data_IF_964325797957
#
_entry.id   IF_964325797957
#
_cell.length_a   1.000
_cell.length_b   1.000
_cell.length_c   1.000
_cell.angle_alpha   90.00
_cell.angle_beta   90.00
_cell.angle_gamma   90.00
#
_symmetry.space_group_name_H-M   'P 1'
#
loop_
_entity.id
_entity.type
_entity.pdbx_description
1 polymer ?
#
# COMPACT_ATOMS: atom_id res chain seq x y z
N UNK A 1 23.68 -1.73 -13.06
CA UNK A 1 22.60 -1.24 -13.46
C UNK A 1 22.42 0.06 -13.41
N UNK A 2 22.80 0.89 -14.03
CA UNK A 2 22.33 2.36 -14.84
C UNK A 2 21.28 2.89 -14.75
N UNK A 3 20.98 3.94 -13.54
CA UNK A 3 19.42 4.25 -14.15
C UNK A 3 18.09 4.45 -13.14
N UNK A 4 18.39 4.17 -11.91
CA UNK A 4 17.51 3.40 -10.68
C UNK A 4 17.44 4.65 -9.74
N UNK A 5 18.70 5.42 -9.74
CA UNK A 5 19.19 6.24 -8.63
C UNK A 5 18.32 7.73 -8.62
N UNK A 6 17.77 8.29 -7.67
CA UNK A 6 17.18 9.49 -7.95
C UNK A 6 18.56 10.67 -7.14
N UNK A 7 18.75 11.58 -7.93
CA UNK A 7 19.63 12.55 -7.64
C UNK A 7 19.08 13.58 -6.69
N UNK A 8 19.58 13.89 -5.88
CA UNK A 8 19.46 15.05 -4.23
C UNK A 8 18.17 16.14 -5.16
N UNK A 9 17.35 16.31 -4.55
CA UNK A 9 16.66 17.01 -5.35
C UNK A 9 15.63 17.13 -6.17
N UNK A 10 15.66 15.36 -6.61
CA UNK A 10 15.37 14.56 -7.56
C UNK A 10 14.07 13.82 -7.54
N UNK A 11 13.30 13.36 -8.27
CA UNK A 11 11.97 13.12 -7.79
C UNK A 11 11.31 11.74 -8.96
N UNK A 12 10.93 10.88 -8.92
CA UNK A 12 10.74 10.14 -9.57
C UNK A 12 8.87 9.16 -9.48
N UNK A 13 8.52 8.43 -10.69
CA UNK A 13 7.04 8.42 -10.53
C UNK A 13 7.57 6.42 -10.17
N UNK A 14 6.53 6.48 -9.49
CA UNK A 14 6.93 4.54 -9.26
C UNK A 14 5.78 3.65 -10.80
N UNK A 15 6.29 2.80 -10.27
CA UNK A 15 5.65 1.87 -11.31
C UNK A 15 5.14 0.99 -10.96
N UNK A 16 3.90 0.54 -11.65
CA UNK A 16 3.52 -1.23 -11.20
C UNK A 16 4.54 -2.32 -11.65
N UNK A 17 4.07 -2.67 -10.49
CA UNK A 17 5.23 -4.40 -10.83
C UNK A 17 4.71 -5.39 -11.84
N UNK A 18 3.54 -5.16 -12.21
CA UNK A 18 2.97 -6.42 -12.52
C UNK A 18 2.82 -6.39 -14.32
N UNK A 19 2.62 -4.80 -14.47
CA UNK A 19 2.47 -4.45 -15.61
C UNK A 19 4.49 -3.84 -16.39
N UNK A 20 4.80 -3.07 -15.57
CA UNK A 20 5.89 -2.48 -15.65
C UNK A 20 5.78 -0.48 -15.73
N UNK A 21 4.84 -0.89 -16.47
CA UNK A 21 4.25 1.00 -16.35
C UNK A 21 4.74 1.73 -15.69
N UNK A 22 4.89 3.08 -16.12
CA UNK A 22 5.17 3.87 -15.01
C UNK A 22 3.48 4.56 -14.87
N UNK A 23 3.11 4.95 -13.69
CA UNK A 23 2.69 5.63 -13.29
C UNK A 23 2.66 7.02 -13.91
N UNK A 24 1.23 7.86 -14.04
CA UNK A 24 0.00 7.48 -13.26
C UNK A 24 -0.51 6.14 -13.93
N UNK A 25 -1.60 5.65 -13.27
CA UNK A 25 -2.35 4.32 -13.86
C UNK A 25 -3.69 4.67 -13.76
N UNK A 26 -4.14 4.27 -14.85
CA UNK A 26 -5.87 4.17 -14.48
C UNK A 26 -6.90 3.40 -14.25
N UNK A 27 -7.75 3.62 -12.66
CA UNK A 27 -8.31 2.54 -12.41
C UNK A 27 -9.84 2.92 -12.67
N UNK A 28 -10.12 1.78 -13.33
CA UNK A 28 -11.44 2.05 -14.13
C UNK A 28 -13.01 2.10 -13.47
N UNK A 29 -13.68 2.57 -14.49
CA UNK A 29 -15.17 2.94 -13.49
C UNK A 29 -15.44 1.87 -12.89
N UNK A 30 -16.31 1.85 -11.89
CA UNK A 30 -16.60 0.02 -11.40
C UNK A 30 -15.40 -0.16 -10.17
N UNK A 31 -14.44 0.29 -10.17
CA UNK A 31 -13.21 -0.19 -9.42
C UNK A 31 -12.71 0.67 -8.85
N UNK A 32 -12.40 0.04 -7.23
CA UNK A 32 -11.76 1.00 -6.19
C UNK A 32 -10.28 0.31 -5.77
N UNK A 33 -9.19 1.10 -6.07
CA UNK A 33 -8.08 1.01 -5.35
C UNK A 33 -7.66 1.08 -4.32
N UNK A 34 -7.55 0.13 -2.97
CA UNK A 34 -6.98 0.64 -1.40
C UNK A 34 -5.47 -0.30 -1.59
N UNK A 35 -4.88 1.04 -1.02
CA UNK A 35 -3.27 0.48 -0.31
C UNK A 35 -3.25 -0.28 1.11
N UNK A 36 -2.86 -1.05 0.98
CA UNK A 36 -2.57 -2.09 2.38
C UNK A 36 -1.47 -1.95 3.09
N UNK A 37 -0.57 -2.09 2.19
CA UNK A 37 1.00 -1.82 2.65
C UNK A 37 1.56 -0.93 1.94
N UNK A 38 2.79 -0.37 3.20
CA UNK A 38 4.19 0.65 2.27
C UNK A 38 5.39 -0.04 3.05
N UNK A 39 6.07 0.06 1.98
CA UNK A 39 7.64 -0.41 2.55
C UNK A 39 8.58 0.36 1.62
N UNK A 40 9.10 1.12 2.20
CA UNK A 40 10.56 1.65 2.16
C UNK A 40 12.24 1.27 2.69
N UNK A 41 13.06 1.14 1.90
CA UNK A 41 14.59 0.59 2.26
C UNK A 41 15.20 1.49 1.79
N UNK A 42 16.04 2.88 1.71
CA UNK A 42 16.20 3.61 1.29
C UNK A 42 17.96 4.33 2.07
N UNK A 43 18.87 5.28 1.07
CA UNK A 43 20.02 5.52 2.12
C UNK A 43 20.09 6.92 1.91
N UNK A 44 18.82 7.48 1.84
CA UNK A 44 18.64 9.53 1.60
C UNK A 44 17.47 9.56 2.12
N UNK A 45 16.95 10.63 2.65
CA UNK A 45 15.88 11.39 3.10
C UNK A 45 14.76 11.12 1.62
N UNK A 46 13.46 10.38 2.06
CA UNK A 46 12.43 10.56 1.33
C UNK A 46 11.26 11.16 1.38
N UNK A 47 10.51 11.59 0.69
CA UNK A 47 8.67 11.90 0.45
C UNK A 47 7.90 11.02 -0.55
N UNK A 48 7.44 10.11 0.04
CA UNK A 48 6.19 8.79 -1.07
C UNK A 48 4.84 9.85 -1.10
N UNK A 49 4.78 10.84 -2.17
CA UNK A 49 2.99 11.28 -2.32
C UNK A 49 2.71 10.71 -3.39
N UNK A 50 1.05 10.40 -2.88
CA UNK A 50 0.20 9.81 -3.77
C UNK A 50 -0.40 11.19 -4.06
N UNK A 51 -1.20 10.86 -5.32
CA UNK A 51 -2.16 11.75 -6.27
C UNK A 51 -3.02 10.87 -6.55
N UNK A 52 -4.38 11.20 -6.42
CA UNK A 52 -5.44 11.03 -7.41
C UNK A 52 -5.71 12.14 -8.31
N UNK A 53 -6.36 11.96 -9.24
CA UNK A 53 -6.80 12.84 -10.30
C UNK A 53 -6.09 13.70 -10.21
N UNK A 54 -4.61 14.07 -10.39
CA UNK A 54 -4.38 15.37 -9.95
C UNK A 54 -4.16 16.23 -11.32
N UNK A 55 -4.58 15.68 -12.40
CA UNK A 55 -4.95 16.85 -13.49
C UNK A 55 -6.40 17.71 -13.33
N UNK A 56 -7.12 17.03 -12.31
CA UNK A 56 -8.63 17.71 -12.26
C UNK A 56 -8.53 18.82 -10.94
N UNK A 57 -9.01 20.08 -11.26
CA UNK A 57 -9.49 20.69 -10.30
C UNK A 57 -9.72 20.54 -9.03
N UNK A 58 -10.26 19.44 -8.74
CA UNK A 58 -10.33 18.39 -7.11
C UNK A 58 -9.54 17.52 -6.94
N UNK A 59 -8.48 17.26 -7.83
CA UNK A 59 -7.02 16.27 -7.46
C UNK A 59 -6.72 16.34 -5.48
N UNK A 60 -6.18 15.25 -5.39
CA UNK A 60 -6.21 15.39 -3.82
C UNK A 60 -4.49 14.17 -4.23
N UNK A 61 -3.53 15.45 -3.20
CA UNK A 61 -2.20 14.72 -3.22
C UNK A 61 -2.65 14.31 -1.75
N UNK A 62 -1.43 12.85 -1.44
CA UNK A 62 -2.02 12.22 0.08
C UNK A 62 -0.26 11.94 0.15
N UNK A 63 0.23 12.06 1.96
CA UNK A 63 1.57 11.91 1.80
C UNK A 63 1.45 10.46 2.66
N UNK A 64 1.90 9.35 1.93
CA UNK A 64 2.12 8.36 2.35
C UNK A 64 3.25 7.78 2.43
N UNK A 65 4.44 8.64 3.26
CA UNK A 65 5.46 8.36 3.75
C UNK A 65 6.37 9.67 3.38
N UNK A 66 7.19 9.81 4.63
CA UNK A 66 8.30 10.95 4.90
C UNK A 66 9.39 9.96 5.98
N UNK A 67 10.01 10.29 5.38
CA UNK A 67 11.95 9.92 6.48
C UNK A 67 12.82 10.57 6.07
N UNK A 68 13.63 11.29 7.08
CA UNK A 68 13.62 11.32 8.23
C UNK A 68 14.36 12.89 8.71
N UNK A 69 15.13 13.32 9.69
CA UNK A 69 15.44 14.62 9.91
C UNK A 69 14.76 15.56 10.66
N UNK A 70 13.94 15.68 10.82
CA UNK A 70 13.05 16.30 11.58
C UNK A 70 11.95 17.29 10.70
N UNK A 71 12.00 17.31 9.58
CA UNK A 71 10.55 17.92 8.65
C UNK A 71 9.59 17.03 8.84
N UNK A 72 8.59 17.90 9.67
CA UNK A 72 7.38 17.29 9.62
C UNK A 72 6.33 17.48 8.64
N UNK A 73 5.72 17.23 7.41
CA UNK A 73 5.20 17.15 6.63
C UNK A 73 4.35 17.19 7.35
N UNK A 74 2.75 18.32 7.59
CA UNK A 74 1.88 19.10 8.31
C UNK A 74 0.75 18.32 7.34
N UNK A 75 0.93 17.16 6.77
CA UNK A 75 -0.20 16.61 5.91
C UNK A 75 -0.81 15.43 6.38
N UNK A 76 -1.83 15.06 5.97
CA UNK A 76 -2.81 13.65 6.64
C UNK A 76 -1.89 12.50 6.65
N UNK A 77 -0.78 11.65 7.49
CA UNK A 77 -0.10 10.66 7.51
C UNK A 77 -1.35 9.56 7.56
N UNK A 78 -1.82 9.32 6.19
CA UNK A 78 -2.87 7.86 6.12
C UNK A 78 -1.67 6.76 5.94
N UNK A 79 -2.25 5.46 6.24
CA UNK A 79 -0.92 4.22 6.24
C UNK A 79 -2.09 3.73 5.46
N UNK A 80 -3.47 3.86 5.17
CA UNK A 80 -3.94 3.41 4.83
C UNK A 80 -5.02 3.98 3.23
N UNK A 81 -5.28 3.95 2.32
CA UNK A 81 -6.09 5.12 1.46
C UNK A 81 -6.67 4.26 0.70
N UNK A 82 -8.20 4.36 0.58
CA UNK A 82 -8.86 4.08 -0.49
C UNK A 82 -9.71 4.91 -1.34
N UNK A 83 -9.67 4.79 -2.69
CA UNK A 83 -10.71 5.58 -3.67
C UNK A 83 -12.00 5.85 -2.92
N UNK A 84 -12.45 4.81 -2.23
CA UNK A 84 -14.14 4.96 -2.23
C UNK A 84 -13.95 5.99 -0.94
N UNK A 85 -13.10 6.76 -0.56
CA UNK A 85 -13.33 7.80 0.24
C UNK A 85 -13.58 9.31 -0.21
N UNK A 86 -13.47 9.14 -1.58
CA UNK A 86 -13.51 9.98 -2.66
C UNK A 86 -15.13 9.65 -3.75
N UNK A 87 -15.29 8.79 -4.16
CA UNK A 87 -15.52 8.31 -4.85
C UNK A 87 -16.35 6.82 -4.59
N UNK A 88 -16.85 6.67 -3.59
CA UNK A 88 -17.42 5.41 -2.67
C UNK A 88 -18.15 3.99 -3.84
N UNK A 89 -18.84 4.61 -5.17
CA UNK A 89 -19.50 3.94 -6.11
C UNK A 89 -18.47 3.77 -7.29
N UNK A 90 -17.49 4.41 -7.09
CA UNK A 90 -16.28 4.35 -8.37
C UNK A 90 -17.13 4.59 -9.64
N UNK A 91 -18.11 5.77 -9.42
CA UNK A 91 -19.01 6.29 -10.43
C UNK A 91 -17.56 6.66 -12.09
N UNK A 92 -17.09 7.16 -11.62
CA UNK A 92 -16.14 7.75 -12.72
C UNK A 92 -14.43 7.06 -12.77
N UNK A 93 -14.15 6.94 -13.51
CA UNK A 93 -12.57 6.37 -13.80
C UNK A 93 -11.84 7.62 -13.12
N UNK A 94 -10.69 6.77 -11.99
CA UNK A 94 -9.71 7.77 -11.58
C UNK A 94 -8.37 7.68 -12.16
N UNK A 95 -7.58 8.61 -12.06
CA UNK A 95 -5.93 8.45 -12.28
C UNK A 95 -5.42 8.16 -10.84
N UNK A 96 -4.08 7.50 -10.62
CA UNK A 96 -4.05 6.68 -9.67
C UNK A 96 -2.18 6.96 -10.06
N UNK A 97 -1.10 7.96 -9.29
CA UNK A 97 0.22 8.15 -9.64
C UNK A 97 0.84 8.48 -7.61
N UNK A 98 1.84 8.22 -8.38
CA UNK A 98 2.72 7.72 -6.72
C UNK A 98 4.24 8.10 -7.06
N UNK A 99 4.66 9.45 -6.35
CA UNK A 99 5.89 9.87 -6.83
C UNK A 99 6.74 9.73 -5.33
N UNK A 100 7.94 9.29 -5.62
CA UNK A 100 9.09 9.42 -4.75
C UNK A 100 9.82 10.41 -5.31
N UNK A 101 10.04 11.38 -3.76
CA UNK A 101 10.85 12.63 -3.68
C UNK A 101 12.57 12.31 -2.97
N UNK A 102 13.74 12.67 -3.60
CA UNK A 102 15.03 12.41 -2.99
C UNK A 102 14.59 13.99 -1.63
N UNK A 103 14.67 13.96 -0.82
CA UNK A 103 14.70 15.18 -0.06
C UNK A 103 16.22 15.57 0.61
N UNK A 104 17.42 13.99 0.82
CA UNK A 104 18.30 14.41 1.01
C UNK A 104 19.11 14.63 -0.07
N UNK A 105 20.50 15.23 1.16
CA UNK A 105 21.81 15.82 0.41
C UNK A 105 22.85 15.07 -0.60
N UNK A 106 22.30 13.45 -0.66
CA UNK A 106 23.19 12.78 -1.89
C UNK A 106 22.37 12.68 -2.66
N UNK A 107 22.61 11.56 -3.81
CA UNK A 107 21.89 10.70 -4.72
C UNK A 107 21.16 9.44 -3.97
N UNK A 108 20.22 9.27 -3.87
CA UNK A 108 18.98 7.95 -3.17
C UNK A 108 19.05 6.44 -4.07
N UNK A 109 19.84 5.78 -3.17
CA UNK A 109 19.71 4.42 -3.28
C UNK A 109 18.75 4.14 -2.64
N UNK A 110 18.07 2.68 -3.02
CA UNK A 110 17.09 1.51 -2.62
C UNK A 110 15.99 1.85 -3.08
N UNK A 111 14.71 1.20 -2.65
CA UNK A 111 13.76 1.14 -3.61
C UNK A 111 12.44 1.36 -2.27
N UNK A 112 11.05 2.03 -2.62
CA UNK A 112 10.10 2.18 -2.41
C UNK A 112 8.72 1.01 -3.00
N UNK A 113 7.86 0.63 -2.35
CA UNK A 113 6.69 -0.38 -2.52
C UNK A 113 5.53 -0.05 -1.76
N UNK A 114 4.24 -0.64 -2.67
CA UNK A 114 2.81 -0.03 -2.14
C UNK A 114 2.27 -1.32 -2.97
N UNK A 115 1.74 -2.13 -1.71
CA UNK A 115 0.99 -3.16 -2.11
C UNK A 115 -0.54 -2.51 -2.08
N UNK A 116 -1.08 -2.49 -3.33
CA UNK A 116 -2.54 -2.00 -3.23
C UNK A 116 -3.43 -3.42 -3.95
N UNK A 117 -4.76 -3.62 -3.78
CA UNK A 117 -5.49 -3.70 -4.18
C UNK A 117 -6.66 -3.30 -4.86
N UNK A 118 -6.98 -3.62 -6.64
CA UNK A 118 -7.71 -3.23 -7.08
C UNK A 118 -9.24 -4.17 -7.12
N UNK A 119 -10.51 -3.43 -6.50
CA UNK A 119 -11.36 -4.36 -6.71
C UNK A 119 -12.74 -3.78 -6.90
N UNK A 120 -13.81 -4.42 -8.21
CA UNK A 120 -14.58 -4.04 -8.54
C UNK A 120 -15.92 -3.80 -7.31
N UNK A 121 -16.81 -2.58 -7.15
CA UNK A 121 -17.47 -2.12 -6.51
C UNK A 121 -18.73 -3.34 -6.38
N UNK A 122 -18.88 -3.53 -5.39
CA UNK A 122 -19.83 -4.78 -4.62
C UNK A 122 -19.00 -6.09 -4.91
N UNK A 123 -17.78 -6.44 -5.03
CA UNK A 123 -16.93 -7.57 -4.78
C UNK A 123 -17.25 -7.95 -2.65
N UNK A 124 -17.47 -9.13 -2.73
CA UNK A 124 -17.47 -9.45 -1.59
C UNK A 124 -16.19 -9.25 -1.02
N UNK A 125 -17.08 -8.77 0.25
CA UNK A 125 -15.18 -8.13 1.30
C UNK A 125 -14.58 -9.10 1.23
N UNK A 126 -13.12 -8.85 2.15
CA UNK A 126 -11.92 -9.86 2.22
C UNK A 126 -12.22 -10.98 2.88
N UNK A 127 -11.69 -12.14 2.34
CA UNK A 127 -11.76 -13.43 3.27
C UNK A 127 -11.90 -13.04 4.37
N UNK A 128 -13.47 -14.17 5.15
CA UNK A 128 -13.39 -13.98 6.38
C UNK A 128 -12.06 -14.75 6.77
N UNK A 129 -11.77 -16.03 5.97
CA UNK A 129 -10.43 -16.90 6.85
C UNK A 129 -9.18 -16.62 5.85
N UNK A 130 -8.36 -16.81 7.00
CA UNK A 130 -6.58 -16.85 6.32
C UNK A 130 -6.07 -18.14 6.65
N UNK A 131 -4.82 -18.53 5.32
CA UNK A 131 -4.25 -19.53 5.80
C UNK A 131 -2.95 -19.20 6.70
N UNK A 132 -2.63 -20.01 7.75
CA UNK A 132 -2.02 -20.29 8.65
C UNK A 132 -0.84 -21.53 8.35
N UNK A 133 0.07 -20.94 8.74
CA UNK A 133 1.44 -21.88 8.16
C UNK A 133 2.04 -22.18 9.84
N UNK A 134 2.11 -23.41 10.43
CA UNK A 134 2.20 -23.65 11.89
C UNK A 134 4.21 -23.17 12.14
N UNK A 135 4.97 -22.90 12.30
CA UNK A 135 6.19 -22.33 12.69
C UNK A 135 6.90 -23.80 13.23
N UNK A 136 5.93 -24.69 14.08
CA UNK A 136 6.35 -26.01 14.05
C UNK A 136 6.64 -27.48 13.49
N UNK A 137 5.69 -27.45 12.32
CA UNK A 137 5.56 -28.39 11.88
C UNK A 137 5.26 -28.35 10.53
N UNK A 138 5.15 -27.23 10.01
CA UNK A 138 4.91 -26.54 8.19
C UNK A 138 3.64 -27.20 7.92
N UNK A 139 2.19 -27.61 8.76
CA UNK A 139 1.13 -27.87 8.71
C UNK A 139 0.59 -26.49 8.25
N UNK A 140 -0.07 -26.47 7.25
CA UNK A 140 -1.38 -25.54 6.49
C UNK A 140 -2.55 -25.66 7.30
N UNK A 141 -3.06 -25.01 7.68
CA UNK A 141 -3.98 -24.69 8.53
C UNK A 141 -5.61 -23.40 7.97
N UNK A 142 -6.87 -23.43 7.90
CA UNK A 142 -7.53 -22.12 7.28
C UNK A 142 -7.75 -21.77 8.73
N UNK A 143 -8.11 -20.33 9.31
CA UNK A 143 -8.28 -19.61 10.62
C UNK A 143 -8.92 -18.73 10.67
N UNK A 144 -9.73 -18.06 10.99
CA UNK A 144 -10.47 -16.90 11.31
C UNK A 144 -9.58 -15.33 10.70
N UNK A 145 -10.11 -14.69 10.00
CA UNK A 145 -8.97 -13.80 9.75
C UNK A 145 -8.77 -12.51 11.36
N UNK A 146 -9.41 -12.79 11.97
CA UNK A 146 -9.81 -12.44 13.06
C UNK A 146 -8.97 -13.39 14.71
N UNK A 147 -8.26 -14.45 13.89
CA UNK A 147 -7.59 -15.02 15.09
C UNK A 147 -5.99 -14.82 15.36
N UNK A 148 -5.89 -15.17 16.63
CA UNK A 148 -4.41 -14.09 17.09
C UNK A 148 -3.52 -15.36 17.33
N UNK A 149 -3.74 -16.22 18.60
CA UNK A 149 -3.40 -17.42 18.55
C UNK A 149 -4.06 -18.41 19.00
N UNK A 150 -3.60 -19.49 18.20
CA UNK A 150 -4.15 -20.77 17.14
C UNK A 150 -3.69 -21.97 17.89
N UNK A 151 -3.92 -23.35 17.76
CA UNK A 151 -3.69 -24.40 18.19
C UNK A 151 -3.24 -25.03 16.71
N UNK A 152 -1.86 -25.19 16.69
CA UNK A 152 -1.64 -26.25 14.91
C UNK A 152 -2.37 -27.41 15.38
N UNK A 153 -2.72 -27.95 13.83
CA UNK A 153 -4.19 -29.29 14.15
C UNK A 153 -3.05 -30.32 13.73
N UNK A 154 -1.72 -30.02 13.12
CA UNK A 154 -0.83 -30.90 12.40
C UNK A 154 -0.16 -31.72 14.03
N UNK A 155 0.45 -30.69 15.42
CA UNK A 155 1.43 -30.68 15.74
C UNK A 155 0.65 -30.34 17.20
N UNK A 156 -0.16 -29.69 17.66
CA UNK A 156 -1.27 -29.78 18.64
C UNK A 156 -0.61 -28.21 19.55
N UNK A 157 0.88 -28.30 19.02
CA UNK A 157 1.29 -26.29 19.96
C UNK A 157 0.45 -25.64 19.16
N UNK A 158 0.60 -24.61 20.39
CA UNK A 158 -0.06 -22.97 20.42
C UNK A 158 1.37 -22.11 19.35
N UNK A 159 0.69 -21.51 18.38
CA UNK A 159 1.33 -20.32 17.96
C UNK A 159 0.26 -19.03 17.82
N UNK A 160 1.17 -18.06 17.67
CA UNK A 160 0.73 -16.87 16.98
C UNK A 160 0.22 -16.40 15.75
N UNK A 161 -0.49 -16.17 15.20
CA UNK A 161 -0.64 -15.34 13.83
C UNK A 161 -1.25 -13.96 13.65
N UNK A 162 -1.16 -13.04 12.52
CA UNK A 162 -1.73 -11.99 12.43
C UNK A 162 -3.16 -12.03 12.07
N UNK A 163 -3.36 -10.68 13.16
CA UNK A 163 -4.92 -10.45 13.29
C UNK A 163 -5.06 -9.96 11.86
N UNK A 164 -6.03 -10.07 10.72
CA UNK A 164 -6.28 -9.29 9.56
C UNK A 164 -7.53 -8.77 9.87
N UNK A 165 -8.72 -8.92 10.63
CA UNK A 165 -9.97 -8.38 11.05
C UNK A 165 -9.58 -6.66 10.95
N UNK A 166 -8.92 -6.21 11.66
CA UNK A 166 -8.33 -4.60 11.64
C UNK A 166 -7.89 -4.67 9.97
N UNK A 167 -7.61 -5.35 9.38
CA UNK A 167 -7.91 -4.98 7.73
C UNK A 167 -9.17 -3.99 7.44
N UNK A 168 -10.38 -5.50 7.54
CA UNK A 168 -11.88 -5.28 6.90
C UNK A 168 -12.28 -4.27 7.97
N UNK A 169 -11.86 -2.82 8.93
CA UNK A 169 -12.65 -2.21 9.58
C UNK A 169 -11.99 -0.80 8.74
N UNK A 170 -11.24 -1.41 7.92
CA UNK A 170 -10.15 0.04 7.12
C UNK A 170 -11.44 0.69 5.64
N UNK A 171 -12.20 -0.37 5.61
CA UNK A 171 -13.39 0.22 4.42
C UNK A 171 -15.28 0.22 5.25
N UNK A 172 -14.54 0.98 6.46
CA UNK A 172 -16.06 1.56 7.03
C UNK A 172 -16.56 3.04 6.96
#
# INVERSE_FOLDING_TARGET
>A
VTGYTIPAGGKRHMRDSDTLALLPATILKGRTLTIISIAYAVTQDIRVQGYIDAELPWGVAVNLGVLGGGLQSYENKIRELSTTWYDPDAALPHSWDVIVYNEGGGDLYGGAALLCIEEIVGTVPFSTTKDCVCPHCSHKQTEPVSATRITCQGCGKEYMVTNFASLTQLGG
#
